data_IF_574961693480
#
_entry.id   IF_574961693480
#
_cell.length_a   1.000
_cell.length_b   1.000
_cell.length_c   1.000
_cell.angle_alpha   90.00
_cell.angle_beta   90.00
_cell.angle_gamma   90.00
#
_symmetry.space_group_name_H-M   'P 1'
#
loop_
_entity.id
_entity.type
_entity.pdbx_description
1 polymer ?
#
# COMPACT_ATOMS: atom_id res chain seq x y z
N UNK A 1 13.69 -12.61 -0.01
CA UNK A 1 15.19 -13.54 0.00
C UNK A 1 16.08 -12.64 -0.92
N UNK A 2 15.98 -12.06 -1.76
CA UNK A 2 17.21 -11.43 -2.71
C UNK A 2 17.15 -9.83 -1.73
N UNK A 3 16.15 -9.13 -1.47
CA UNK A 3 16.21 -7.65 -1.16
C UNK A 3 16.63 -8.18 0.71
N UNK A 4 16.44 -9.07 1.43
CA UNK A 4 16.35 -9.04 3.01
C UNK A 4 18.17 -10.06 3.15
N UNK A 5 18.40 -10.72 2.24
CA UNK A 5 19.41 -12.03 2.41
C UNK A 5 20.48 -11.47 1.31
N UNK A 6 20.49 -11.23 0.51
CA UNK A 6 21.23 -11.22 -0.64
C UNK A 6 21.37 -9.76 -1.11
N UNK A 7 21.25 -8.72 -0.86
CA UNK A 7 21.52 -7.53 -0.93
C UNK A 7 22.31 -6.90 -0.02
N UNK A 8 21.79 -6.96 1.29
CA UNK A 8 22.62 -6.89 2.45
C UNK A 8 23.90 -7.53 2.78
N UNK A 9 23.93 -8.83 2.08
CA UNK A 9 25.69 -9.45 1.63
C UNK A 9 26.33 -8.64 1.40
N UNK A 10 26.19 -8.46 -0.45
CA UNK A 10 26.81 -7.55 -1.40
C UNK A 10 26.80 -6.52 -1.50
N UNK A 11 26.25 -5.67 -0.99
CA UNK A 11 26.30 -4.24 -1.07
C UNK A 11 25.34 -3.68 0.78
N UNK A 12 26.15 -3.81 1.46
CA UNK A 12 25.71 -3.63 2.87
C UNK A 12 25.07 -1.96 3.11
N UNK A 13 26.18 -1.06 2.19
CA UNK A 13 25.99 0.04 2.52
C UNK A 13 24.75 1.14 1.79
N UNK A 14 23.99 0.03 0.49
CA UNK A 14 22.84 0.14 -0.05
C UNK A 14 21.53 -0.32 1.15
N UNK A 15 20.59 0.90 1.01
CA UNK A 15 19.27 0.27 1.71
C UNK A 15 18.75 0.30 0.86
N UNK A 16 18.39 -0.83 0.45
CA UNK A 16 17.25 -1.32 -0.59
C UNK A 16 16.30 -2.02 -0.03
N UNK A 17 14.89 -1.82 -0.07
CA UNK A 17 13.90 -2.39 -0.24
C UNK A 17 13.05 -3.22 -1.50
N UNK A 18 12.20 -4.26 -1.52
CA UNK A 18 11.37 -4.49 -2.46
C UNK A 18 10.34 -3.30 -3.35
N UNK A 19 9.77 -2.36 -2.29
CA UNK A 19 8.89 -1.40 -1.89
C UNK A 19 9.21 -0.60 -3.05
N UNK A 20 10.91 0.05 -2.54
CA UNK A 20 11.39 0.68 -3.29
C UNK A 20 11.51 0.58 -5.05
N UNK A 21 11.70 -0.59 -5.14
CA UNK A 21 11.92 -1.41 -6.52
C UNK A 21 10.77 -0.90 -7.48
N UNK A 22 9.40 -1.39 -6.47
CA UNK A 22 8.04 -1.24 -7.32
C UNK A 22 7.81 0.05 -7.71
N UNK A 23 8.45 1.12 -7.05
CA UNK A 23 8.37 2.12 -7.32
C UNK A 23 9.02 2.71 -8.33
N UNK A 24 10.30 2.22 -8.69
CA UNK A 24 10.87 2.58 -9.94
C UNK A 24 10.74 1.90 -11.02
N UNK A 25 10.22 0.60 -10.19
CA UNK A 25 9.93 -0.06 -11.71
C UNK A 25 8.34 0.39 -12.09
N UNK A 26 7.65 0.94 -11.85
CA UNK A 26 6.22 1.41 -12.55
C UNK A 26 7.04 2.83 -13.13
N UNK A 27 7.98 3.80 -12.69
CA UNK A 27 8.31 4.89 -13.49
C UNK A 27 8.34 3.90 -14.76
N UNK A 28 9.59 3.14 -15.07
CA UNK A 28 9.99 2.16 -15.79
C UNK A 28 9.36 1.95 -16.65
N UNK A 29 8.13 1.34 -16.14
CA UNK A 29 6.93 0.36 -17.60
C UNK A 29 6.04 1.86 -17.76
N UNK A 30 5.98 2.98 -17.11
CA UNK A 30 4.97 4.29 -17.55
C UNK A 30 6.07 4.62 -18.61
N UNK A 31 7.23 4.68 -18.78
CA UNK A 31 7.92 5.69 -19.81
C UNK A 31 8.32 4.45 -21.16
N UNK A 32 8.92 3.02 -20.43
CA UNK A 32 9.41 2.36 -21.45
C UNK A 32 8.37 1.59 -22.72
N UNK A 33 7.11 1.54 -21.91
CA UNK A 33 5.57 1.50 -22.60
C UNK A 33 4.87 2.69 -23.00
N UNK A 34 5.59 3.94 -23.11
CA UNK A 34 5.01 4.99 -23.47
C UNK A 34 3.58 4.98 -22.95
N UNK A 35 2.68 5.00 -22.03
CA UNK A 35 1.61 4.65 -21.46
C UNK A 35 1.21 6.32 -21.05
N UNK A 36 1.33 7.01 -21.34
CA UNK A 36 1.17 8.11 -20.94
C UNK A 36 -0.11 8.63 -21.76
N UNK A 37 -0.02 8.17 -22.94
CA UNK A 37 -1.52 9.00 -23.24
C UNK A 37 -2.46 8.47 -23.08
N UNK A 38 -2.67 6.69 -22.47
CA UNK A 38 -3.31 6.12 -22.18
C UNK A 38 -3.88 6.59 -20.83
N UNK A 39 -3.13 6.88 -20.19
CA UNK A 39 -3.37 7.46 -18.52
C UNK A 39 -4.02 9.04 -18.42
N UNK A 40 -3.80 10.02 -19.62
CA UNK A 40 -4.21 10.97 -19.74
C UNK A 40 -5.91 11.03 -20.53
N UNK A 41 -5.57 9.56 -21.53
CA UNK A 41 -6.94 9.16 -21.77
C UNK A 41 -8.33 8.70 -20.49
N UNK A 42 -7.47 8.02 -19.49
CA UNK A 42 -8.49 8.02 -18.41
C UNK A 42 -8.22 9.02 -17.21
N UNK A 43 -7.52 10.31 -17.40
CA UNK A 43 -7.57 11.05 -16.53
C UNK A 43 -6.82 11.25 -15.31
N UNK A 44 -5.63 9.94 -15.63
CA UNK A 44 -4.63 9.25 -14.42
C UNK A 44 -3.59 10.61 -14.39
N UNK A 45 -3.63 11.51 -13.52
CA UNK A 45 -2.65 12.70 -13.27
C UNK A 45 -1.31 12.05 -12.36
N UNK A 46 -0.27 12.99 -12.73
CA UNK A 46 1.21 13.12 -11.69
C UNK A 46 0.56 12.69 -10.35
N UNK A 47 0.06 12.93 -9.76
CA UNK A 47 -0.59 13.46 -8.09
C UNK A 47 -0.84 11.61 -8.56
N UNK A 48 -2.14 11.20 -9.30
CA UNK A 48 -2.13 9.79 -8.64
C UNK A 48 -1.12 8.88 -9.05
N UNK A 49 -0.07 9.37 -9.88
CA UNK A 49 1.15 8.18 -9.79
C UNK A 49 1.55 8.29 -8.59
N UNK A 50 1.85 9.41 -7.74
CA UNK A 50 2.65 9.92 -6.65
C UNK A 50 1.28 9.04 -5.82
N UNK A 51 0.40 9.42 -5.86
CA UNK A 51 -0.48 8.73 -4.74
C UNK A 51 -0.38 6.84 -4.72
N UNK A 52 -0.35 6.16 -6.06
CA UNK A 52 -0.01 4.85 -6.16
C UNK A 52 1.25 4.84 -5.71
N UNK A 53 2.36 5.48 -5.83
CA UNK A 53 3.95 4.70 -5.45
C UNK A 53 3.61 5.39 -3.63
N UNK A 54 2.94 6.49 -3.10
CA UNK A 54 3.05 6.33 -2.10
C UNK A 54 2.31 5.14 -1.01
N UNK A 55 1.35 4.43 -1.66
CA UNK A 55 0.41 3.12 -1.48
C UNK A 55 1.34 2.02 -1.58
N UNK A 56 2.13 2.06 -2.13
CA UNK A 56 3.50 0.90 -2.55
C UNK A 56 4.29 1.27 -0.96
N UNK A 57 5.01 2.39 -1.63
CA UNK A 57 6.16 2.47 -0.31
C UNK A 57 6.05 3.26 0.86
N UNK A 58 5.12 4.04 1.37
CA UNK A 58 4.44 5.03 2.23
C UNK A 58 4.87 6.48 1.54
N UNK A 59 5.70 7.23 2.58
CA UNK A 59 5.16 8.43 2.35
C UNK A 59 6.76 8.74 2.14
N UNK A 60 7.19 9.23 0.52
CA UNK A 60 8.25 9.04 -0.60
C UNK A 60 9.28 10.23 0.31
N UNK A 61 8.54 11.70 0.29
CA UNK A 61 9.46 12.65 0.60
C UNK A 61 9.53 13.34 2.26
N UNK A 62 8.62 12.84 3.29
CA UNK A 62 8.54 13.37 4.45
C UNK A 62 9.96 13.15 5.20
N UNK A 63 11.33 14.50 5.17
CA UNK A 63 12.21 14.35 6.09
C UNK A 63 12.12 15.15 7.30
N UNK A 64 10.77 15.82 7.28
CA UNK A 64 10.63 16.28 8.85
C UNK A 64 9.15 15.34 9.56
N UNK A 65 10.14 15.17 10.77
CA UNK A 65 9.20 14.15 12.04
C UNK A 65 7.87 14.99 11.98
N UNK A 66 7.84 16.61 12.40
CA UNK A 66 6.65 17.39 12.72
C UNK A 66 5.57 17.58 11.84
N UNK A 67 5.61 16.91 10.56
CA UNK A 67 4.54 17.51 9.13
C UNK A 67 3.29 16.45 9.71
N UNK A 68 2.32 17.38 10.23
CA UNK A 68 0.89 16.59 10.36
C UNK A 68 0.09 15.47 9.53
N UNK A 69 0.72 15.93 8.03
CA UNK A 69 0.48 14.93 6.98
C UNK A 69 1.66 14.67 6.14
N UNK A 70 1.80 13.69 5.54
CA UNK A 70 3.21 13.85 5.02
C UNK A 70 3.04 13.16 3.67
N UNK A 71 2.01 12.30 3.26
CA UNK A 71 1.47 12.27 1.57
C UNK A 71 1.07 13.71 0.92
N UNK A 72 1.48 13.34 -0.65
CA UNK A 72 1.08 14.35 -1.42
C UNK A 72 0.03 13.57 -2.21
N UNK A 73 0.30 12.38 -3.24
CA UNK A 73 -1.12 11.93 -3.57
C UNK A 73 -2.48 12.30 -3.37
N UNK A 74 -2.63 12.09 -2.36
CA UNK A 74 -3.64 12.24 -1.67
C UNK A 74 -3.89 13.63 -0.32
N UNK A 75 -5.07 14.41 0.24
CA UNK A 75 -5.22 14.95 1.28
C UNK A 75 -5.53 14.24 2.84
N UNK A 76 -5.57 14.38 3.94
CA UNK A 76 -5.48 13.88 4.96
C UNK A 76 -7.00 13.10 5.16
N UNK A 77 -8.29 14.13 4.57
CA UNK A 77 -9.26 13.39 4.27
C UNK A 77 -9.62 12.23 3.85
N UNK A 78 -8.95 11.96 2.78
CA UNK A 78 -9.06 10.60 1.95
C UNK A 78 -7.67 9.62 2.47
N UNK A 79 -7.47 9.62 3.74
CA UNK A 79 -6.16 9.10 4.55
C UNK A 79 -6.49 7.21 4.80
N UNK A 80 -7.58 6.96 4.91
CA UNK A 80 -8.40 5.83 4.72
C UNK A 80 -7.81 4.85 3.28
N UNK A 81 -7.67 5.81 2.42
CA UNK A 81 -7.19 5.26 1.03
C UNK A 81 -5.74 4.33 1.39
N UNK A 82 -4.88 5.18 2.26
CA UNK A 82 -3.21 4.23 2.13
C UNK A 82 -3.33 2.91 2.94
N UNK A 83 -4.51 2.72 3.73
CA UNK A 83 -4.80 1.65 4.20
C UNK A 83 -5.27 0.59 3.69
N UNK A 84 -5.39 0.37 2.21
CA UNK A 84 -5.89 -0.72 1.56
C UNK A 84 -5.10 -1.49 0.96
N UNK A 85 -3.57 -1.24 0.32
CA UNK A 85 -2.59 -2.19 -0.45
C UNK A 85 -1.58 -2.48 0.70
N UNK A 86 -0.97 -1.29 0.95
CA UNK A 86 0.03 -1.73 2.06
C UNK A 86 -0.54 -0.45 3.65
N UNK A 87 -0.67 -1.38 4.09
CA UNK A 87 -1.30 -0.31 5.81
C UNK A 87 -0.38 -0.82 6.56
N UNK A 88 0.50 0.45 6.79
CA UNK A 88 1.77 1.16 7.96
C UNK A 88 1.26 0.93 9.28
N UNK A 89 0.16 1.40 9.63
CA UNK A 89 -0.96 1.45 10.89
C UNK A 89 -0.79 0.11 11.51
N UNK A 90 -1.75 -0.75 11.18
CA UNK A 90 -1.62 -2.15 11.67
C UNK A 90 -1.24 -3.59 11.01
N UNK A 91 -1.20 -3.07 9.52
CA UNK A 91 -0.29 -3.96 8.42
C UNK A 91 -1.91 -5.62 8.45
N UNK A 92 -2.72 -4.67 8.07
CA UNK A 92 -4.09 -5.26 7.46
C UNK A 92 -4.63 -4.23 6.28
N UNK A 93 -3.69 -5.58 5.05
CA UNK A 93 -4.29 -4.73 4.15
C UNK A 93 -4.25 -6.02 2.76
N UNK A 94 -4.90 -5.96 1.53
CA UNK A 94 -5.62 -6.61 0.49
C UNK A 94 -3.91 -7.52 0.10
N UNK A 95 -2.81 -7.08 -0.11
CA UNK A 95 -1.97 -7.98 0.21
C UNK A 95 -1.91 -8.93 0.73
N UNK A 96 -2.29 -9.49 2.03
CA UNK A 96 -2.02 -10.48 2.70
C UNK A 96 -2.89 -10.97 2.65
N UNK A 97 -4.29 -10.71 2.12
CA UNK A 97 -5.55 -11.83 1.70
C UNK A 97 -5.52 -12.20 0.90
N UNK A 98 -5.17 -11.76 -0.39
CA UNK A 98 -4.23 -12.93 -1.86
C UNK A 98 -3.37 -13.60 -1.00
N UNK A 99 -2.43 -13.83 -0.64
CA UNK A 99 -1.04 -14.41 -0.71
C UNK A 99 -1.67 -15.34 0.40
N UNK A 100 -2.29 -14.98 1.54
CA UNK A 100 -3.04 -15.97 2.76
C UNK A 100 -4.04 -16.93 1.88
N UNK A 101 -4.28 -16.64 0.91
CA UNK A 101 -5.25 -17.33 -0.05
C UNK A 101 -4.79 -18.38 -0.87
N UNK A 102 -4.18 -17.56 -1.43
CA UNK A 102 -3.05 -18.83 -2.67
C UNK A 102 -2.00 -19.09 -2.33
N UNK A 103 -1.80 -18.98 -0.97
CA UNK A 103 -0.33 -19.78 -0.42
C UNK A 103 -1.21 -20.73 0.17
N UNK A 104 -2.17 -20.70 0.64
CA UNK A 104 -2.91 -22.19 1.58
C UNK A 104 -3.57 -22.89 0.61
N UNK A 105 -3.80 -22.41 -1.05
CA UNK A 105 -4.30 -23.11 -2.06
C UNK A 105 -3.33 -24.36 -2.41
N UNK A 106 -2.39 -23.34 -1.98
CA UNK A 106 -1.00 -24.14 -2.99
C UNK A 106 -0.28 -24.72 -2.28
N UNK A 107 -0.50 -24.99 -0.71
CA UNK A 107 0.30 -25.66 0.00
C UNK A 107 -0.61 -26.75 0.45
N UNK A 108 -1.50 -27.21 0.35
CA UNK A 108 -2.88 -27.62 0.37
C UNK A 108 -3.21 -27.55 2.32
N UNK A 109 -3.12 -26.26 2.84
CA UNK A 109 -3.60 -25.48 4.10
C UNK A 109 -5.19 -25.26 3.79
N UNK A 110 -5.78 -24.91 5.07
CA UNK A 110 -7.06 -24.51 4.85
C UNK A 110 -6.78 -22.61 5.45
N UNK A 111 -7.18 -22.03 4.63
CA UNK A 111 -7.22 -20.50 5.20
C UNK A 111 -8.33 -20.50 6.25
N UNK A 112 -7.63 -20.11 7.28
CA UNK A 112 -9.07 -19.73 8.01
C UNK A 112 -9.69 -17.97 8.29
N UNK A 113 -9.00 -16.93 7.51
CA UNK A 113 -9.37 -16.12 7.60
C UNK A 113 -10.25 -15.51 5.93
N UNK A 114 -11.62 -15.35 6.37
CA UNK A 114 -12.24 -15.02 5.41
C UNK A 114 -12.22 -13.44 5.10
N UNK A 115 -11.91 -13.03 3.94
CA UNK A 115 -11.59 -11.31 3.43
C UNK A 115 -12.91 -10.82 3.07
N UNK A 116 -13.98 -11.75 2.37
CA UNK A 116 -15.08 -11.52 2.46
C UNK A 116 -15.96 -11.34 2.99
N UNK A 117 -16.10 -12.03 4.26
CA UNK A 117 -16.76 -11.10 5.70
C UNK A 117 -16.36 -9.69 6.14
N UNK A 118 -14.94 -10.09 5.97
CA UNK A 118 -14.06 -8.96 6.88
C UNK A 118 -14.26 -7.30 5.75
N UNK A 119 -14.42 -7.46 4.35
CA UNK A 119 -14.54 -6.22 4.17
C UNK A 119 -16.14 -6.03 4.33
N UNK A 120 -16.94 -6.91 3.85
CA UNK A 120 -18.84 -6.35 4.37
C UNK A 120 -18.99 -5.65 5.80
N UNK A 121 -18.08 -6.07 6.89
CA UNK A 121 -17.87 -5.22 7.68
C UNK A 121 -17.26 -3.92 8.12
N UNK A 122 -16.36 -3.70 7.33
CA UNK A 122 -15.30 -2.66 6.69
C UNK A 122 -16.15 -1.15 7.10
N UNK A 123 -15.78 -0.42 7.42
CA UNK A 123 -16.52 1.05 7.31
C UNK A 123 -15.14 2.55 7.51
N UNK A 124 -15.78 3.22 6.76
CA UNK A 124 -14.58 4.63 7.32
C UNK A 124 -15.07 5.28 8.01
N UNK A 125 -14.57 5.73 9.05
CA UNK A 125 -15.09 6.28 10.32
C UNK A 125 -13.90 7.77 11.03
N UNK A 126 -14.69 8.29 11.00
CA UNK A 126 -13.89 9.79 11.57
C UNK A 126 -13.20 9.24 12.76
N UNK A 127 -11.88 9.24 13.57
CA UNK A 127 -11.64 8.78 14.88
C UNK A 127 -11.40 10.11 15.40
N UNK A 128 -11.90 10.26 16.69
CA UNK A 128 -11.76 11.96 17.19
C UNK A 128 -10.51 12.52 17.54
N UNK A 129 -9.70 13.61 16.87
CA UNK A 129 -8.68 13.86 17.04
C UNK A 129 -7.69 13.41 16.01
N UNK A 130 -8.05 12.49 15.43
CA UNK A 130 -7.42 11.96 14.07
C UNK A 130 -8.12 11.75 12.71
N UNK A 131 -7.50 11.52 11.68
CA UNK A 131 -7.70 11.49 10.28
C UNK A 131 -9.05 9.94 9.99
N UNK A 132 -9.34 10.10 9.16
CA UNK A 132 -10.86 8.78 8.66
C UNK A 132 -10.07 8.02 8.01
N UNK A 133 -9.87 6.59 9.03
CA UNK A 133 -9.60 5.47 9.00
C UNK A 133 -10.41 4.39 8.82
N UNK A 134 -10.07 3.12 8.33
CA UNK A 134 -11.10 2.28 7.91
C UNK A 134 -11.04 1.22 9.45
N UNK A 135 -12.53 1.00 9.79
CA UNK A 135 -12.59 -0.14 10.79
C UNK A 135 -13.28 -1.29 10.37
N UNK A 136 -12.76 -1.98 11.41
CA UNK A 136 -13.98 -3.59 11.49
C UNK A 136 -15.12 -2.98 12.41
N UNK A 137 -16.08 -3.25 12.03
CA UNK A 137 -17.55 -3.65 12.92
C UNK A 137 -17.03 -4.52 14.20
N UNK A 138 -17.56 -4.35 15.30
CA UNK A 138 -17.61 -5.02 16.69
C UNK A 138 -18.45 -5.98 16.44
N UNK A 139 -17.89 -7.35 17.50
CA UNK A 139 -18.87 -7.66 17.43
C UNK A 139 -19.68 -7.94 18.65
N UNK A 140 -20.02 -6.65 18.94
CA UNK A 140 -21.45 -6.96 19.72
C UNK A 140 -22.31 -7.86 19.17
N UNK A 141 -21.78 -9.36 20.17
CA UNK A 141 -23.32 -10.02 20.14
C UNK A 141 -24.69 -9.75 21.02
#
# INVERSE_FOLDING_TARGET
>A
MFDYKFIPQLRPNIKWNHERGSCIMLDYLIQDNNLQPELDEYEITDQDIEFIKEMIAGPIYSTNANDVWRYKGRDQSKSFLYEIVSNERNKVDVDKWDYFARDCHHLGMKNGFDHNRFMHNMRVLTVEGQSPQICARDKVC
#
